data_IF_186591580765
#
_entry.id   IF_186591580765
#
_cell.length_a   1.000
_cell.length_b   1.000
_cell.length_c   1.000
_cell.angle_alpha   90.00
_cell.angle_beta   90.00
_cell.angle_gamma   90.00
#
_symmetry.space_group_name_H-M   'P 1'
#
loop_
_entity.id
_entity.type
_entity.pdbx_description
1 polymer ?
#
# COMPACT_ATOMS: atom_id res chain seq x y z
N UNK A 1 8.81 -38.83 -2.36
CA UNK A 1 8.85 -38.31 -2.92
C UNK A 1 7.94 -37.29 -2.17
N UNK A 2 7.83 -36.48 -1.31
CA UNK A 2 6.98 -35.99 -0.43
C UNK A 2 7.32 -35.01 0.84
N UNK A 3 7.96 -33.72 0.30
CA UNK A 3 8.46 -32.67 1.60
C UNK A 3 8.81 -31.73 0.80
N UNK A 4 7.73 -31.11 0.52
CA UNK A 4 7.66 -29.69 -0.10
C UNK A 4 6.37 -28.78 0.37
N UNK A 5 5.89 -28.77 1.40
CA UNK A 5 5.15 -27.91 2.26
C UNK A 5 5.11 -27.64 3.77
N UNK A 6 6.25 -26.71 3.72
CA UNK A 6 6.20 -26.42 5.53
C UNK A 6 7.12 -25.29 5.61
N UNK A 7 6.44 -24.63 4.79
CA UNK A 7 6.55 -22.90 5.07
C UNK A 7 5.94 -22.92 6.43
N UNK A 8 6.67 -22.28 7.62
CA UNK A 8 6.24 -21.55 8.88
C UNK A 8 5.15 -21.11 8.42
N UNK A 9 3.70 -21.45 8.58
CA UNK A 9 2.55 -20.41 9.32
C UNK A 9 2.97 -19.40 10.37
N UNK A 10 3.38 -18.61 10.04
CA UNK A 10 3.44 -17.89 11.40
C UNK A 10 2.13 -17.64 12.16
N UNK A 11 2.35 -18.39 13.45
CA UNK A 11 1.08 -18.33 14.33
C UNK A 11 0.16 -16.94 13.95
N UNK A 12 -0.80 -16.99 13.35
CA UNK A 12 -2.08 -16.24 13.20
C UNK A 12 -2.82 -15.86 14.67
N UNK A 13 -2.89 -14.44 14.73
CA UNK A 13 -3.56 -14.35 15.89
C UNK A 13 -5.06 -14.40 15.99
N UNK A 14 -6.01 -14.91 17.11
CA UNK A 14 -7.26 -14.79 17.62
C UNK A 14 -7.82 -13.54 16.69
N UNK A 15 -7.53 -12.69 17.06
CA UNK A 15 -8.21 -11.57 16.21
C UNK A 15 -8.57 -11.65 14.30
N UNK A 16 -7.94 -12.57 13.76
CA UNK A 16 -8.46 -13.00 13.13
C UNK A 16 -10.03 -13.12 12.81
N UNK A 17 -10.34 -14.28 13.62
CA UNK A 17 -11.26 -15.01 13.83
C UNK A 17 -12.32 -13.77 14.48
N UNK A 18 -11.99 -13.19 15.52
CA UNK A 18 -12.95 -12.08 16.18
C UNK A 18 -13.33 -10.87 15.28
N UNK A 19 -12.60 -10.45 14.79
CA UNK A 19 -13.12 -9.07 13.75
C UNK A 19 -13.85 -9.82 12.78
N UNK A 20 -13.83 -11.29 12.05
CA UNK A 20 -14.52 -11.86 11.21
C UNK A 20 -15.99 -12.49 11.75
N UNK A 21 -16.01 -12.56 12.96
CA UNK A 21 -17.07 -13.41 13.31
C UNK A 21 -18.30 -11.93 13.52
N UNK A 22 -17.63 -10.78 14.39
CA UNK A 22 -18.18 -9.65 14.71
C UNK A 22 -18.60 -8.80 13.45
N UNK A 23 -17.68 -8.82 12.78
CA UNK A 23 -18.22 -8.10 10.87
C UNK A 23 -19.62 -8.81 10.37
N UNK A 24 -19.56 -10.18 10.35
CA UNK A 24 -20.72 -11.07 10.14
C UNK A 24 -22.00 -10.65 10.55
N UNK A 25 -21.66 -10.36 12.26
CA UNK A 25 -23.00 -9.82 13.16
C UNK A 25 -23.43 -8.38 12.90
N UNK A 26 -22.68 -7.15 12.72
CA UNK A 26 -22.40 -5.95 12.72
C UNK A 26 -21.26 -5.27 12.09
N UNK A 27 -21.98 -3.83 11.78
CA UNK A 27 -20.72 -3.25 11.09
C UNK A 27 -19.98 -2.70 12.41
N UNK A 28 -18.33 -2.86 12.43
CA UNK A 28 -17.26 -2.14 13.24
C UNK A 28 -17.03 -0.63 12.74
N UNK A 29 -16.85 -0.20 13.61
CA UNK A 29 -16.61 1.45 13.85
C UNK A 29 -15.28 1.56 14.35
N UNK A 30 -14.32 2.15 12.84
CA UNK A 30 -12.71 2.88 13.46
C UNK A 30 -12.87 4.59 13.54
N UNK A 31 -11.43 5.08 14.60
CA UNK A 31 -11.74 6.15 15.64
C UNK A 31 -11.88 7.59 14.43
N UNK A 32 -12.22 8.46 14.85
CA UNK A 32 -12.70 9.87 14.32
C UNK A 32 -11.02 10.28 14.10
N UNK A 33 -11.00 11.32 12.88
CA UNK A 33 -9.39 12.43 12.96
C UNK A 33 -8.91 12.45 13.85
N UNK A 34 -7.75 12.25 14.81
CA UNK A 34 -6.78 12.73 15.73
C UNK A 34 -6.37 14.20 15.69
N UNK A 35 -5.71 14.45 14.34
CA UNK A 35 -5.30 15.26 14.13
C UNK A 35 -6.11 16.81 14.07
N UNK A 36 -7.29 16.68 13.85
CA UNK A 36 -8.11 17.79 14.41
C UNK A 36 -8.57 17.87 15.67
N UNK A 37 -8.71 17.14 16.36
CA UNK A 37 -8.68 17.13 17.92
C UNK A 37 -7.69 17.59 18.50
N UNK A 38 -6.21 17.48 18.20
CA UNK A 38 -4.92 17.93 18.65
C UNK A 38 -5.14 19.46 18.13
N UNK A 39 -5.48 19.90 17.18
CA UNK A 39 -6.09 21.21 16.77
C UNK A 39 -6.32 22.36 17.46
N UNK A 40 -7.52 21.54 18.32
CA UNK A 40 -7.87 22.48 19.32
C UNK A 40 -7.06 22.52 20.47
N UNK A 41 -6.42 22.09 20.96
CA UNK A 41 -5.53 22.09 22.15
C UNK A 41 -4.42 23.30 21.88
N UNK A 42 -4.54 23.63 20.97
CA UNK A 42 -3.47 25.09 20.76
C UNK A 42 -2.17 24.93 21.17
N UNK A 43 -1.56 23.68 20.48
CA UNK A 43 -0.11 23.75 21.01
C UNK A 43 0.92 24.18 20.24
N UNK A 44 1.73 24.72 21.10
CA UNK A 44 3.03 25.29 20.87
C UNK A 44 4.42 24.64 21.01
N UNK A 45 5.79 25.30 20.39
CA UNK A 45 6.92 24.63 20.17
C UNK A 45 7.46 23.69 20.91
N UNK A 46 7.41 24.58 22.20
CA UNK A 46 7.69 24.01 23.84
C UNK A 46 6.93 22.59 24.25
N UNK A 47 5.51 22.65 23.48
CA UNK A 47 4.69 21.03 23.88
C UNK A 47 5.32 19.93 23.07
N UNK A 48 6.02 20.44 21.57
CA UNK A 48 6.68 19.39 21.00
C UNK A 48 8.16 18.75 21.22
N UNK A 49 8.39 19.26 22.47
CA UNK A 49 9.67 18.99 23.08
C UNK A 49 9.43 18.67 24.56
N UNK A 50 10.36 17.74 24.98
CA UNK A 50 10.99 16.76 25.86
C UNK A 50 12.33 16.94 26.00
N UNK A 51 12.64 16.42 27.36
CA UNK A 51 13.96 16.35 28.15
C UNK A 51 14.56 15.72 26.81
N UNK A 52 15.08 14.81 26.14
CA UNK A 52 15.34 14.06 25.03
C UNK A 52 15.42 15.05 23.58
N UNK A 53 14.57 15.89 23.33
CA UNK A 53 14.46 16.43 21.86
C UNK A 53 14.43 18.11 22.41
N UNK A 54 14.94 18.83 23.88
CA UNK A 54 15.01 20.18 24.29
C UNK A 54 15.80 20.77 23.27
N UNK A 55 17.34 19.90 22.54
CA UNK A 55 18.18 21.15 21.87
C UNK A 55 18.21 20.46 20.51
N UNK A 56 17.24 19.81 19.90
CA UNK A 56 16.68 19.65 18.64
C UNK A 56 16.89 20.57 17.46
N UNK A 57 17.43 20.68 16.86
CA UNK A 57 18.03 21.75 15.56
C UNK A 57 16.77 22.54 14.87
N UNK A 58 15.68 21.33 14.61
CA UNK A 58 14.46 22.29 13.51
C UNK A 58 13.53 22.13 14.55
N UNK A 59 12.66 23.16 13.88
CA UNK A 59 11.18 23.37 14.52
C UNK A 59 10.59 22.00 14.98
N UNK A 60 10.13 21.68 15.69
CA UNK A 60 8.71 20.62 16.26
C UNK A 60 7.48 20.55 15.97
N UNK A 61 7.00 21.48 16.25
CA UNK A 61 5.57 22.01 16.21
C UNK A 61 5.06 21.32 14.97
N UNK A 62 4.24 20.63 15.29
CA UNK A 62 2.96 20.37 13.84
C UNK A 62 3.35 19.26 13.88
N UNK A 63 4.46 18.05 14.68
CA UNK A 63 4.68 17.21 14.24
C UNK A 63 3.63 16.16 16.03
N UNK A 64 2.64 16.09 14.89
CA UNK A 64 1.40 15.82 16.22
C UNK A 64 2.34 13.99 16.44
N UNK A 65 3.38 12.95 15.91
CA UNK A 65 3.78 12.03 16.19
C UNK A 65 4.64 11.82 17.61
N UNK A 66 5.22 12.96 17.37
CA UNK A 66 6.38 13.49 18.70
C UNK A 66 5.52 13.23 20.21
N UNK A 67 3.82 13.69 20.07
CA UNK A 67 3.33 14.25 21.31
C UNK A 67 2.75 12.31 21.68
N UNK A 68 3.00 11.47 21.24
CA UNK A 68 2.78 10.45 22.19
C UNK A 68 4.15 9.71 22.72
N UNK A 69 5.43 11.16 22.92
CA UNK A 69 6.39 11.10 23.42
C UNK A 69 6.18 12.30 24.72
N UNK A 70 6.13 13.13 24.21
CA UNK A 70 6.74 14.94 24.71
C UNK A 70 5.00 15.04 25.50
N UNK A 71 3.90 14.90 24.64
CA UNK A 71 2.44 15.13 25.82
C UNK A 71 1.51 13.56 25.58
N UNK A 72 1.73 12.43 26.36
CA UNK A 72 1.48 11.46 26.56
C UNK A 72 -0.41 11.24 27.08
N UNK A 73 -0.16 12.71 27.78
CA UNK A 73 -1.17 12.81 28.44
C UNK A 73 -2.44 13.26 27.25
N UNK A 74 -2.12 14.30 26.48
CA UNK A 74 -3.15 14.61 25.21
C UNK A 74 -3.51 13.99 24.46
N UNK A 75 -2.54 12.57 23.87
CA UNK A 75 -2.67 11.28 23.20
C UNK A 75 -4.07 10.38 23.75
N UNK A 76 -3.61 10.12 25.41
CA UNK A 76 -4.77 9.50 26.01
C UNK A 76 -5.92 9.54 25.96
N UNK A 77 -6.04 11.16 26.42
CA UNK A 77 -7.55 11.88 26.70
C UNK A 77 -8.44 11.87 25.28
N UNK A 78 -7.28 12.13 24.19
CA UNK A 78 -8.62 12.05 23.10
C UNK A 78 -8.84 10.80 22.54
N UNK A 79 -7.62 9.86 22.83
CA UNK A 79 -8.49 8.24 22.56
C UNK A 79 -9.50 7.90 23.62
N UNK A 80 -9.75 8.56 24.56
CA UNK A 80 -10.81 8.37 25.14
C UNK A 80 -12.12 9.18 24.83
N UNK A 81 -11.85 10.94 24.67
CA UNK A 81 -12.86 11.37 24.19
C UNK A 81 -13.58 10.61 23.12
N UNK A 82 -12.31 9.63 21.80
CA UNK A 82 -13.18 9.05 20.44
C UNK A 82 -14.27 7.87 21.34
N UNK A 83 -13.80 7.32 22.31
CA UNK A 83 -14.43 6.12 22.98
C UNK A 83 -15.71 7.00 23.97
N UNK A 84 -15.73 7.91 24.39
CA UNK A 84 -16.91 8.52 24.92
C UNK A 84 -18.04 9.19 24.16
N UNK A 85 -17.91 9.19 22.97
CA UNK A 85 -18.73 9.44 21.82
C UNK A 85 -19.63 7.88 21.77
N UNK A 86 -19.41 7.45 21.85
CA UNK A 86 -20.02 6.33 21.16
C UNK A 86 -21.23 5.30 22.09
N UNK A 87 -21.95 6.19 23.07
CA UNK A 87 -23.01 5.07 23.40
C UNK A 87 -23.83 4.14 22.91
N UNK A 88 -23.00 3.09 22.74
CA UNK A 88 -23.82 1.56 22.26
C UNK A 88 -23.24 0.60 23.33
N UNK A 89 -24.05 -0.83 23.36
CA UNK A 89 -23.59 -1.71 24.36
C UNK A 89 -22.22 -2.20 23.80
N UNK A 90 -21.30 -2.72 24.82
CA UNK A 90 -19.85 -3.01 25.49
C UNK A 90 -19.01 -3.27 24.16
N UNK A 91 -19.00 -2.69 22.97
CA UNK A 91 -17.23 -2.81 22.35
C UNK A 91 -16.41 -3.28 22.82
N UNK A 92 -15.78 -5.13 22.81
CA UNK A 92 -14.62 -5.00 22.51
C UNK A 92 -13.55 -4.12 21.77
N UNK A 93 -12.64 -3.46 22.40
CA UNK A 93 -11.83 -2.41 22.43
C UNK A 93 -10.48 -3.37 21.41
N UNK A 94 -10.36 -2.96 20.15
CA UNK A 94 -9.00 -3.35 19.28
C UNK A 94 -7.78 -1.97 20.02
N UNK A 95 -6.45 -2.60 20.17
CA UNK A 95 -5.90 -1.68 20.54
C UNK A 95 -5.20 -0.94 19.26
N UNK A 96 -5.89 0.08 18.48
CA UNK A 96 -5.45 0.72 17.23
C UNK A 96 -4.66 1.84 17.55
N UNK A 97 -3.17 1.97 17.06
CA UNK A 97 -2.26 2.55 17.58
C UNK A 97 -1.48 3.35 16.54
N UNK A 98 -2.17 4.88 15.63
CA UNK A 98 -1.40 5.60 14.96
C UNK A 98 -1.20 5.86 13.29
N UNK A 99 -1.83 7.06 12.77
CA UNK A 99 -2.19 7.32 10.99
C UNK A 99 -0.70 7.52 10.40
N UNK A 100 -0.73 6.69 9.62
CA UNK A 100 0.21 6.72 8.61
C UNK A 100 -0.29 7.88 7.73
N UNK A 101 0.73 8.53 7.52
CA UNK A 101 0.89 9.63 6.60
C UNK A 101 1.86 9.49 5.49
N UNK A 102 1.20 8.93 4.47
CA UNK A 102 2.22 8.83 3.50
C UNK A 102 3.46 9.94 3.16
N UNK A 103 3.95 10.00 3.33
CA UNK A 103 5.17 11.06 3.07
C UNK A 103 5.50 11.20 1.82
N UNK A 104 5.06 12.37 0.89
CA UNK A 104 5.46 12.67 -0.79
C UNK A 104 6.55 12.26 -1.31
N UNK A 105 6.60 11.24 -1.66
CA UNK A 105 7.87 10.60 -2.76
C UNK A 105 8.14 11.18 -3.83
N UNK A 106 8.73 11.93 -3.79
CA UNK A 106 8.98 12.72 -5.39
C UNK A 106 10.12 11.05 -5.43
N UNK A 107 10.31 10.98 -7.31
CA UNK A 107 11.19 10.04 -7.57
C UNK A 107 12.82 9.97 -7.00
N UNK A 108 12.96 10.20 -5.93
CA UNK A 108 14.41 10.14 -5.04
C UNK A 108 14.24 8.78 -4.10
N UNK A 109 13.33 8.55 -3.91
CA UNK A 109 13.11 7.80 -2.79
C UNK A 109 13.61 6.10 -3.21
N UNK A 110 13.74 4.98 -2.90
CA UNK A 110 13.86 4.08 -3.47
C UNK A 110 12.66 2.99 -3.07
N UNK A 111 12.22 2.04 -3.72
CA UNK A 111 10.96 0.69 -2.78
C UNK A 111 12.35 0.54 -1.58
N UNK A 112 13.48 -0.16 -2.02
CA UNK A 112 13.74 -0.66 -0.59
C UNK A 112 14.17 0.19 0.70
N UNK A 113 14.36 1.46 0.27
CA UNK A 113 14.65 2.29 1.49
C UNK A 113 13.08 2.51 1.88
N UNK A 114 12.17 2.65 1.21
CA UNK A 114 10.48 2.60 1.71
C UNK A 114 10.12 1.13 2.83
N UNK A 115 10.31 0.01 2.09
CA UNK A 115 10.31 -1.40 2.41
C UNK A 115 11.19 -0.98 3.81
N UNK A 116 12.28 -0.67 4.20
CA UNK A 116 13.04 -0.38 5.61
C UNK A 116 12.14 0.68 6.40
N UNK A 117 11.98 1.32 5.72
CA UNK A 117 11.51 2.54 6.93
C UNK A 117 10.02 1.78 7.32
N UNK A 118 9.33 1.36 6.26
CA UNK A 118 8.25 0.51 6.99
C UNK A 118 8.15 -0.85 7.81
N UNK A 119 8.74 -1.06 7.51
CA UNK A 119 9.69 -2.61 8.61
C UNK A 119 10.07 -2.31 9.65
N UNK A 120 10.68 -1.32 9.37
CA UNK A 120 11.22 -0.63 11.20
C UNK A 120 9.83 -0.43 11.89
N UNK A 121 9.14 0.54 11.43
CA UNK A 121 7.75 1.10 12.14
C UNK A 121 6.86 -0.16 12.32
N UNK A 122 6.59 -1.02 11.31
CA UNK A 122 5.86 -2.03 11.50
C UNK A 122 6.26 -2.87 12.85
N UNK A 123 7.56 -3.55 12.68
CA UNK A 123 7.89 -4.10 14.27
C UNK A 123 8.05 -3.44 15.27
N UNK A 124 8.17 -1.90 15.42
CA UNK A 124 8.42 -0.93 16.44
C UNK A 124 5.90 -1.23 16.45
N UNK A 125 5.57 -1.22 16.59
CA UNK A 125 3.67 -1.22 16.48
C UNK A 125 3.71 -3.20 17.02
N UNK A 126 4.28 -3.94 16.59
CA UNK A 126 4.03 -5.20 16.64
C UNK A 126 4.51 -5.51 18.06
N UNK A 127 6.07 -5.32 18.28
CA UNK A 127 6.31 -5.20 19.68
C UNK A 127 5.64 -4.35 20.92
N UNK A 128 4.84 -3.45 20.64
CA UNK A 128 3.85 -2.42 21.02
C UNK A 128 2.87 -3.41 21.08
N UNK A 129 2.46 -4.12 20.96
CA UNK A 129 1.39 -5.18 20.97
C UNK A 129 0.01 -4.52 20.13
N UNK A 130 -0.14 -4.35 19.34
CA UNK A 130 -1.08 -3.87 18.22
C UNK A 130 -1.82 -4.97 17.90
N UNK A 131 -3.20 -5.10 17.67
CA UNK A 131 -4.19 -5.97 17.31
C UNK A 131 -4.67 -6.42 15.50
N UNK A 132 -3.79 -4.97 15.13
CA UNK A 132 -4.31 -5.07 13.38
C UNK A 132 -3.37 -3.65 12.83
N UNK A 133 -2.19 -3.99 11.74
CA UNK A 133 -1.64 -2.99 11.03
C UNK A 133 -2.63 -2.26 10.01
N UNK A 134 -2.82 -1.20 10.23
CA UNK A 134 -3.72 -0.55 9.11
C UNK A 134 -2.57 0.42 8.18
N UNK A 135 -2.61 0.37 6.92
CA UNK A 135 -1.71 1.07 6.10
C UNK A 135 -3.10 1.82 5.23
N UNK A 136 -3.01 3.59 5.51
CA UNK A 136 -3.68 3.92 5.09
C UNK A 136 -3.33 5.27 4.28
N UNK A 137 -4.39 6.20 4.09
CA UNK A 137 -4.01 7.19 2.99
C UNK A 137 -3.36 6.93 2.19
N UNK A 138 -3.08 5.97 1.22
CA UNK A 138 -2.25 5.29 0.32
C UNK A 138 -2.79 6.39 -1.07
N UNK A 139 -1.87 7.38 -1.06
CA UNK A 139 -1.77 8.61 -2.43
C UNK A 139 -1.36 7.92 -4.13
N UNK A 140 0.24 6.89 -3.30
CA UNK A 140 0.94 6.18 -4.12
C UNK A 140 1.03 4.81 -4.30
N UNK A 141 0.09 3.86 -4.89
CA UNK A 141 -0.08 2.63 -4.78
C UNK A 141 1.56 2.00 -4.40
N UNK A 142 2.63 2.16 -5.01
CA UNK A 142 4.04 1.88 -4.86
C UNK A 142 4.82 1.81 -3.58
N UNK A 143 4.30 2.96 -3.13
CA UNK A 143 4.30 2.81 -1.32
C UNK A 143 3.55 1.89 -0.54
N UNK A 144 1.92 2.06 -0.83
CA UNK A 144 1.81 0.58 -0.40
C UNK A 144 2.12 -1.14 -0.65
N UNK A 145 2.28 -0.95 -1.64
CA UNK A 145 3.24 -2.37 -2.07
C UNK A 145 4.60 -2.49 -1.01
N UNK A 146 5.73 -1.55 -0.95
CA UNK A 146 6.49 -1.50 -0.20
C UNK A 146 5.90 -1.60 1.29
N UNK A 147 5.27 -0.85 1.61
CA UNK A 147 4.68 -1.07 3.33
C UNK A 147 4.08 -2.83 3.67
N UNK A 148 3.56 -3.58 2.42
CA UNK A 148 2.48 -4.64 2.34
C UNK A 148 3.88 -5.57 2.44
N UNK A 149 4.41 -5.40 1.31
CA UNK A 149 5.77 -6.14 0.83
C UNK A 149 7.05 -6.18 2.46
N UNK A 150 7.07 -5.48 2.99
CA UNK A 150 7.37 -4.86 4.04
C UNK A 150 7.08 -5.89 6.01
N UNK A 151 5.32 -5.65 5.58
CA UNK A 151 4.90 -6.57 6.81
C UNK A 151 4.63 -8.05 5.98
N UNK A 152 4.30 -8.36 5.24
CA UNK A 152 4.53 -9.71 5.21
C UNK A 152 5.90 -10.52 4.59
N UNK A 153 6.62 -9.62 4.89
CA UNK A 153 8.31 -10.21 4.92
C UNK A 153 8.37 -10.58 6.39
N UNK A 154 8.18 -9.48 7.25
CA UNK A 154 8.09 -9.76 8.89
C UNK A 154 7.63 -10.68 9.50
N UNK A 155 6.06 -10.90 8.67
CA UNK A 155 5.30 -12.54 9.19
C UNK A 155 6.07 -13.63 8.94
N UNK A 156 6.64 -13.45 7.54
CA UNK A 156 7.18 -14.84 6.99
C UNK A 156 8.72 -15.60 7.54
N UNK A 157 9.04 -14.12 8.00
CA UNK A 157 10.76 -14.61 8.24
C UNK A 157 11.15 -14.36 9.61
N UNK A 158 10.32 -13.91 10.05
CA UNK A 158 10.48 -13.49 11.71
C UNK A 158 9.76 -14.22 12.81
N UNK A 159 10.22 -14.43 14.01
CA UNK A 159 9.46 -15.20 15.14
C UNK A 159 8.29 -13.96 15.50
N UNK A 160 7.30 -13.77 14.62
CA UNK A 160 6.39 -12.62 15.10
C UNK A 160 4.78 -13.34 14.90
N UNK A 161 3.72 -12.84 15.76
CA UNK A 161 2.33 -13.56 15.68
C UNK A 161 1.72 -12.42 14.87
N UNK A 162 1.04 -13.03 13.74
CA UNK A 162 0.49 -12.53 12.75
C UNK A 162 -0.81 -12.20 12.69
N UNK A 163 -0.72 -10.48 12.50
CA UNK A 163 -2.05 -9.97 13.03
C UNK A 163 -2.81 -9.25 11.77
N UNK A 164 -4.19 -8.94 11.67
CA UNK A 164 -4.66 -8.87 10.33
C UNK A 164 -4.32 -7.29 10.19
N UNK A 165 -4.34 -7.32 8.55
CA UNK A 165 -3.31 -6.03 7.92
C UNK A 165 -4.96 -5.34 7.01
N UNK A 166 -4.89 -4.16 7.40
CA UNK A 166 -6.22 -3.38 6.76
C UNK A 166 -5.41 -2.16 6.04
N UNK A 167 -5.60 -2.04 5.39
CA UNK A 167 -5.70 -1.28 3.48
C UNK A 167 -6.32 -0.33 2.96
N UNK A 168 -6.07 0.92 3.40
CA UNK A 168 -6.77 2.01 3.24
C UNK A 168 -6.08 3.07 2.23
N UNK A 169 -6.80 3.59 1.02
CA UNK A 169 -6.59 4.24 -0.09
C UNK A 169 -7.06 5.41 -0.24
N UNK A 170 -6.64 6.66 -1.25
CA UNK A 170 -7.58 8.08 -1.06
C UNK A 170 -7.50 8.64 -2.40
N UNK A 171 -8.93 8.27 -2.92
CA UNK A 171 -9.27 8.68 -3.88
C UNK A 171 -9.44 10.92 -3.74
N UNK A 172 -8.28 11.59 -4.56
CA UNK A 172 -8.26 12.30 -4.54
C UNK A 172 -9.60 13.59 -5.04
N UNK A 173 -10.14 13.43 -5.82
CA UNK A 173 -11.35 14.07 -6.86
C UNK A 173 -12.58 12.74 -7.48
N UNK A 174 -13.51 13.79 -7.84
CA UNK A 174 -15.02 12.92 -8.22
C UNK A 174 -14.41 12.00 -9.79
N UNK A 175 -12.99 12.05 -10.00
CA UNK A 175 -12.58 11.42 -11.27
C UNK A 175 -12.24 9.71 -10.63
N UNK A 176 -12.10 9.65 -9.28
CA UNK A 176 -11.95 8.06 -8.79
C UNK A 176 -10.61 7.90 -8.96
N UNK A 177 -9.77 8.73 -8.86
CA UNK A 177 -8.66 7.75 -8.99
C UNK A 177 -7.52 8.52 -7.63
N UNK A 178 -6.72 7.80 -7.29
CA UNK A 178 -5.50 7.99 -6.79
C UNK A 178 -4.82 9.00 -7.31
N UNK A 179 -3.54 10.37 -6.26
CA UNK A 179 -3.10 10.89 -6.48
C UNK A 179 -2.19 10.00 -7.33
N UNK A 180 -1.92 9.40 -7.67
CA UNK A 180 -0.89 8.22 -8.81
C UNK A 180 -1.51 7.88 -10.27
N UNK A 181 -3.23 8.31 -10.29
CA UNK A 181 -3.90 7.76 -11.26
C UNK A 181 -4.23 6.75 -11.02
N UNK A 182 -4.47 5.57 -10.15
CA UNK A 182 -4.77 4.51 -10.26
C UNK A 182 -6.37 4.45 -9.68
N UNK A 183 -7.18 4.03 -10.28
CA UNK A 183 -8.53 3.47 -9.99
C UNK A 183 -8.72 2.82 -8.85
N UNK A 184 -9.77 3.08 -8.13
CA UNK A 184 -9.93 1.31 -7.36
C UNK A 184 -9.90 0.15 -7.46
N UNK A 185 -10.21 -0.20 -8.37
CA UNK A 185 -10.08 -1.82 -8.77
C UNK A 185 -8.68 -2.16 -8.95
N UNK A 186 -8.18 -0.95 -9.61
CA UNK A 186 -6.55 -0.91 -10.11
C UNK A 186 -5.67 -1.25 -8.99
N UNK A 187 -6.20 -0.41 -7.97
CA UNK A 187 -5.52 -0.46 -6.44
C UNK A 187 -5.95 -1.90 -5.92
N UNK A 188 -7.10 -2.20 -5.95
CA UNK A 188 -6.96 -3.82 -5.40
C UNK A 188 -6.07 -4.94 -6.26
N UNK A 189 -6.31 -5.08 -7.08
CA UNK A 189 -5.62 -5.55 -7.82
C UNK A 189 -4.03 -5.39 -7.20
N UNK A 190 -3.64 -4.42 -7.19
CA UNK A 190 -2.44 -4.17 -7.79
C UNK A 190 -1.84 -3.94 -5.76
N UNK A 191 -2.97 -4.33 -5.09
CA UNK A 191 -2.27 -5.00 -3.44
C UNK A 191 -2.75 -6.07 -3.17
N UNK A 192 -3.85 -7.05 -3.44
CA UNK A 192 -3.99 -8.56 -3.17
C UNK A 192 -2.86 -8.97 -2.80
N UNK A 193 -1.86 -9.18 -3.39
CA UNK A 193 -0.77 -9.97 -2.65
C UNK A 193 -0.07 -9.86 -1.34
N UNK A 194 -0.74 -8.51 -0.80
CA UNK A 194 -0.33 -7.66 0.90
C UNK A 194 -1.46 -8.89 1.82
N UNK A 195 -2.27 -9.52 1.20
CA UNK A 195 -3.25 -10.23 1.75
C UNK A 195 -4.16 -9.06 3.05
N UNK A 196 -4.77 -8.43 2.54
CA UNK A 196 -5.46 -7.24 3.98
C UNK A 196 -6.78 -7.87 3.93
N UNK A 197 -7.10 -8.07 5.53
CA UNK A 197 -8.24 -8.36 6.01
C UNK A 197 -9.08 -7.27 5.20
N UNK A 198 -8.97 -6.34 5.38
CA UNK A 198 -9.96 -5.33 4.84
C UNK A 198 -9.11 -4.27 3.87
N UNK A 199 -9.92 -3.62 2.84
CA UNK A 199 -9.73 -2.78 1.82
C UNK A 199 -10.38 -1.94 1.87
N UNK A 200 -10.31 -0.37 1.71
CA UNK A 200 -11.24 0.32 1.17
C UNK A 200 -10.45 1.89 1.14
N UNK A 201 -11.33 2.69 1.12
CA UNK A 201 -11.01 4.13 1.17
C UNK A 201 -11.14 4.97 2.58
N UNK A 202 -10.17 6.39 2.56
CA UNK A 202 -9.84 7.54 3.48
C UNK A 202 -10.24 8.62 2.86
N UNK A 203 -10.54 9.78 3.56
CA UNK A 203 -10.07 11.24 3.92
C UNK A 203 -10.49 11.44 2.61
N UNK A 204 -9.96 12.95 1.96
CA UNK A 204 -10.55 13.73 0.59
C UNK A 204 -11.94 14.34 0.12
N UNK A 205 -12.81 12.64 0.51
CA UNK A 205 -14.47 12.82 -0.26
C UNK A 205 -15.00 13.18 0.98
N UNK A 206 -16.15 13.53 1.07
CA UNK A 206 -17.62 13.02 1.79
C UNK A 206 -17.92 11.81 1.61
N UNK A 207 -18.70 11.43 2.55
CA UNK A 207 -19.84 10.09 2.10
C UNK A 207 -20.42 9.49 0.91
N UNK A 208 -20.87 11.12 0.75
CA UNK A 208 -22.09 11.02 -0.71
C UNK A 208 -20.95 10.67 -2.09
N UNK A 209 -19.87 11.31 -2.02
CA UNK A 209 -19.42 11.42 -2.85
C UNK A 209 -17.99 9.89 -3.01
N UNK A 210 -17.66 9.74 -1.74
CA UNK A 210 -17.51 8.43 -1.64
C UNK A 210 -17.90 7.35 -1.79
N UNK A 211 -19.10 7.38 -1.71
CA UNK A 211 -20.12 5.91 -2.05
C UNK A 211 -20.19 5.11 -2.88
N UNK A 212 -19.72 5.70 -4.33
CA UNK A 212 -20.08 4.84 -5.60
C UNK A 212 -18.47 4.37 -5.48
N UNK A 213 -17.52 5.34 -5.32
CA UNK A 213 -16.21 3.78 -5.56
C UNK A 213 -16.29 3.35 -4.51
N UNK A 214 -16.84 3.23 -3.10
CA UNK A 214 -16.61 2.08 -2.35
C UNK A 214 -17.76 1.13 -2.48
N UNK A 215 -18.56 1.05 -3.44
CA UNK A 215 -19.59 0.22 -3.95
C UNK A 215 -18.46 -0.56 -5.20
N UNK A 216 -18.29 0.69 -5.99
CA UNK A 216 -17.34 -0.56 -6.91
C UNK A 216 -16.27 -1.39 -6.15
N UNK A 217 -15.92 -0.82 -5.01
CA UNK A 217 -14.36 -1.61 -4.79
C UNK A 217 -15.22 -2.94 -4.09
N UNK A 218 -16.52 -2.45 -3.63
CA UNK A 218 -17.01 -3.86 -2.70
C UNK A 218 -17.18 -5.18 -3.41
N UNK A 219 -17.82 -4.68 -5.06
CA UNK A 219 -17.70 -5.54 -6.03
C UNK A 219 -15.78 -6.72 -6.31
N UNK A 220 -14.96 -5.82 -6.50
CA UNK A 220 -14.00 -6.30 -6.76
C UNK A 220 -13.25 -7.18 -5.48
N UNK A 221 -13.50 -7.07 -4.19
CA UNK A 221 -12.48 -7.33 -3.33
C UNK A 221 -13.47 -8.23 -2.68
N UNK A 222 -11.88 -9.32 -2.50
CA UNK A 222 -12.49 -10.43 -1.13
C UNK A 222 -12.38 -10.33 0.61
N UNK A 223 -11.86 -9.06 0.72
CA UNK A 223 -11.88 -8.70 1.67
C UNK A 223 -12.84 -7.32 2.34
N UNK A 224 -13.08 -7.15 3.94
CA UNK A 224 -13.93 -6.64 4.44
C UNK A 224 -13.47 -5.25 4.10
N UNK A 225 -14.97 -4.49 3.67
CA UNK A 225 -15.07 -2.92 3.24
C UNK A 225 -14.56 -1.44 4.36
N UNK A 226 -13.29 -1.64 4.01
CA UNK A 226 -13.14 0.06 4.99
C UNK A 226 -13.83 1.59 3.96
N UNK A 227 -14.38 2.34 5.02
CA UNK A 227 -14.79 3.79 4.42
C UNK A 227 -14.62 4.29 5.69
N UNK A 228 -14.10 5.29 5.72
CA UNK A 228 -14.59 6.36 6.44
C UNK A 228 -13.83 8.16 6.15
N UNK A 229 -15.14 8.78 5.43
CA UNK A 229 -14.74 9.76 4.91
C UNK A 229 -14.52 10.62 5.56
N UNK A 230 -14.12 12.03 4.53
CA UNK A 230 -14.22 13.63 5.61
C UNK A 230 -15.90 14.18 5.79
N UNK A 231 -15.77 14.30 7.26
CA UNK A 231 -16.98 14.94 7.88
C UNK A 231 -18.18 14.10 6.92
N UNK A 232 -18.94 12.69 7.19
CA UNK A 232 -20.00 11.97 7.21
C UNK A 232 -19.59 10.53 7.55
N UNK A 233 -20.42 9.74 8.75
CA UNK A 233 -20.59 8.92 9.20
C UNK A 233 -19.94 7.59 8.83
N UNK A 234 -19.09 6.75 9.12
CA UNK A 234 -18.29 5.63 8.40
C UNK A 234 -18.78 4.33 8.49
N UNK A 235 -19.04 3.61 7.42
CA UNK A 235 -19.74 2.57 7.30
C UNK A 235 -18.98 1.56 6.42
N UNK A 236 -19.03 0.14 7.03
CA UNK A 236 -18.71 -1.22 5.87
C UNK A 236 -19.88 -1.68 5.07
N UNK A 237 -19.94 -2.49 3.62
CA UNK A 237 -20.85 -3.13 2.81
C UNK A 237 -19.91 -4.16 2.24
N UNK A 238 -20.90 -5.50 1.95
CA UNK A 238 -20.15 -7.02 1.49
C UNK A 238 -20.64 -6.97 -0.11
N UNK A 239 -20.18 -7.65 -1.01
CA UNK A 239 -19.00 -8.25 -2.34
C UNK A 239 -20.14 -8.92 -2.84
N UNK A 240 -19.96 -8.97 -4.40
CA UNK A 240 -20.49 -10.02 -5.40
C UNK A 240 -18.97 -9.73 -6.48
N UNK A 241 -18.89 -11.08 -7.01
CA UNK A 241 -17.78 -11.35 -8.14
C UNK A 241 -17.40 -11.17 -9.58
N UNK A 242 -16.48 -11.16 -10.53
CA UNK A 242 -16.01 -12.18 -11.55
C UNK A 242 -15.16 -11.21 -12.58
N UNK A 243 -14.02 -12.26 -13.14
CA UNK A 243 -12.57 -11.02 -13.84
C UNK A 243 -12.85 -12.05 -14.83
N UNK A 244 -11.60 -11.68 -15.89
CA UNK A 244 -11.11 -11.86 -17.21
C UNK A 244 -9.74 -11.82 -17.83
N UNK A 245 -9.27 -12.25 -18.78
CA UNK A 245 -8.08 -13.33 -19.17
C UNK A 245 -7.41 -11.87 -20.75
N UNK A 246 -5.85 -12.81 -20.66
CA UNK A 246 -4.65 -11.96 -21.31
C UNK A 246 -4.38 -12.74 -22.90
N UNK A 247 -3.57 -11.35 -23.85
CA UNK A 247 -2.31 -12.30 -24.70
C UNK A 247 -1.59 -10.81 -25.04
N UNK A 248 -0.39 -11.16 -25.13
CA UNK A 248 0.95 -11.19 -26.48
C UNK A 248 1.25 -9.96 -27.20
N UNK A 249 2.82 -9.66 -27.54
CA UNK A 249 3.72 -8.95 -27.40
C UNK A 249 4.28 -8.28 -29.01
N UNK A 250 5.37 -7.28 -28.89
CA UNK A 250 5.96 -7.28 -30.04
C UNK A 250 7.07 -6.26 -30.00
N UNK A 251 8.23 -5.83 -31.08
CA UNK A 251 9.58 -6.23 -31.01
C UNK A 251 10.52 -5.32 -30.85
N UNK A 252 11.81 -5.54 -30.32
CA UNK A 252 12.92 -5.24 -30.50
C UNK A 252 13.70 -4.47 -31.74
N UNK A 253 14.58 -3.29 -31.82
CA UNK A 253 15.35 -2.58 -32.68
C UNK A 253 15.89 -1.17 -32.03
N UNK A 254 17.10 -1.10 -32.23
CA UNK A 254 18.24 0.01 -31.52
C UNK A 254 18.57 1.55 -32.60
N UNK A 255 17.98 2.25 -31.92
CA UNK A 255 19.20 3.83 -31.45
C UNK A 255 18.22 4.71 -30.66
N UNK A 256 17.72 4.15 -29.50
CA UNK A 256 16.66 4.61 -29.16
C UNK A 256 16.89 5.74 -27.48
N UNK A 257 16.50 6.96 -28.02
CA UNK A 257 16.45 7.54 -26.55
C UNK A 257 15.16 7.72 -25.87
N UNK A 258 14.95 7.42 -24.78
CA UNK A 258 13.83 7.10 -23.39
C UNK A 258 12.47 8.28 -24.28
N UNK A 259 13.21 8.93 -24.66
CA UNK A 259 11.50 9.96 -25.23
C UNK A 259 11.00 8.89 -26.57
N UNK A 260 11.86 8.48 -27.16
CA UNK A 260 11.39 8.02 -28.65
C UNK A 260 10.88 6.09 -28.05
N UNK A 261 11.20 5.92 -26.87
CA UNK A 261 10.37 4.57 -26.65
C UNK A 261 9.23 4.83 -25.60
N UNK A 262 8.77 5.91 -25.36
CA UNK A 262 7.49 6.25 -25.14
C UNK A 262 6.73 6.34 -26.27
N UNK A 263 7.57 7.44 -27.59
CA UNK A 263 6.48 7.34 -28.26
C UNK A 263 6.09 5.80 -28.92
N UNK A 264 6.73 4.99 -29.14
CA UNK A 264 6.43 3.10 -29.47
C UNK A 264 5.80 3.06 -28.48
N UNK A 265 5.56 3.04 -26.94
CA UNK A 265 4.85 2.56 -26.37
C UNK A 265 3.33 3.29 -26.71
N UNK A 266 3.04 4.65 -26.43
CA UNK A 266 1.73 4.93 -27.25
C UNK A 266 1.25 4.99 -28.25
N UNK A 267 2.22 4.55 -29.34
CA UNK A 267 1.73 4.00 -30.38
C UNK A 267 0.88 2.49 -30.75
N UNK A 268 1.74 1.82 -29.84
CA UNK A 268 1.43 0.53 -29.38
C UNK A 268 0.18 0.70 -28.63
N UNK A 269 -0.21 1.15 -27.64
CA UNK A 269 -1.30 1.38 -27.27
C UNK A 269 -2.54 1.81 -28.44
N UNK A 270 -2.12 2.42 -28.42
CA UNK A 270 -3.19 3.77 -29.61
C UNK A 270 -3.30 2.41 -30.57
N UNK A 271 -2.70 1.65 -30.99
CA UNK A 271 -2.69 0.53 -32.12
C UNK A 271 -3.61 -0.58 -31.34
N UNK A 272 -3.81 -0.81 -30.28
CA UNK A 272 -4.99 -1.56 -29.41
C UNK A 272 -4.33 -2.88 -28.71
N UNK A 273 -2.38 -2.17 -28.20
CA UNK A 273 -1.85 -3.30 -27.13
C UNK A 273 -2.67 -2.90 -26.00
N UNK A 274 -3.45 -4.09 -25.33
CA UNK A 274 -3.77 -4.50 -24.21
C UNK A 274 -2.75 -4.61 -23.42
N UNK A 275 -1.40 -4.82 -23.33
CA UNK A 275 -0.36 -5.65 -22.53
C UNK A 275 0.88 -4.76 -22.85
N UNK A 276 2.21 -4.32 -22.80
CA UNK A 276 3.23 -3.32 -23.07
C UNK A 276 4.58 -4.77 -22.36
N UNK A 277 5.20 -4.96 -23.37
CA UNK A 277 5.96 -6.10 -23.09
C UNK A 277 7.64 -5.16 -23.25
N UNK A 278 8.04 -4.78 -22.26
CA UNK A 278 9.04 -4.15 -21.91
C UNK A 278 10.50 -4.92 -22.10
N UNK A 279 11.20 -5.28 -22.63
CA UNK A 279 12.50 -5.59 -22.91
C UNK A 279 13.85 -4.66 -22.70
N UNK A 280 14.81 -4.69 -21.93
CA UNK A 280 16.04 -3.91 -21.87
C UNK A 280 17.42 -4.47 -21.66
N UNK A 281 17.17 -5.76 -22.60
CA UNK A 281 18.09 -6.81 -22.41
C UNK A 281 19.54 -6.47 -23.62
N UNK A 282 20.17 -5.71 -23.27
CA UNK A 282 21.54 -5.39 -24.20
C UNK A 282 22.91 -5.14 -23.82
N UNK A 283 23.91 -6.28 -24.45
CA UNK A 283 24.90 -5.64 -23.49
C UNK A 283 25.86 -4.38 -23.53
N UNK A 284 25.39 -3.53 -23.96
CA UNK A 284 25.40 -1.55 -24.20
C UNK A 284 24.94 -0.87 -22.67
N UNK A 285 23.88 -1.87 -22.15
CA UNK A 285 23.23 -1.14 -21.18
C UNK A 285 23.42 -1.51 -19.88
N UNK A 286 23.09 -0.73 -18.71
CA UNK A 286 22.63 -1.14 -17.84
C UNK A 286 21.60 -1.41 -17.54
N UNK A 287 20.87 -2.89 -17.76
CA UNK A 287 19.65 -3.37 -17.81
C UNK A 287 18.77 -3.31 -16.53
N UNK A 288 19.19 -2.84 -15.32
CA UNK A 288 18.44 -2.78 -14.42
C UNK A 288 18.46 -1.02 -14.10
N UNK A 289 19.28 -0.28 -14.17
CA UNK A 289 18.63 0.94 -14.59
C UNK A 289 17.57 1.61 -15.95
N UNK A 290 18.24 0.80 -16.67
CA UNK A 290 17.33 0.95 -17.99
C UNK A 290 15.72 0.39 -18.08
N UNK A 291 15.67 -0.32 -17.53
CA UNK A 291 14.22 -1.30 -16.90
C UNK A 291 13.45 -0.11 -16.15
N UNK A 292 13.97 0.38 -14.18
CA UNK A 292 13.53 0.88 -13.44
C UNK A 292 13.68 2.46 -14.25
N UNK A 293 14.10 2.49 -15.06
CA UNK A 293 14.09 4.64 -15.67
C UNK A 293 12.94 4.43 -16.52
N UNK A 294 12.93 3.19 -17.38
CA UNK A 294 11.85 3.45 -18.54
C UNK A 294 10.89 3.32 -17.99
N UNK A 295 10.25 2.75 -16.54
CA UNK A 295 9.20 1.95 -16.24
C UNK A 295 8.25 2.99 -15.30
N UNK A 296 9.17 3.90 -14.68
CA UNK A 296 8.99 4.86 -13.84
C UNK A 296 8.33 6.02 -14.82
N UNK A 297 9.05 6.65 -16.51
CA UNK A 297 8.97 7.51 -17.39
C UNK A 297 7.61 7.15 -18.15
N UNK A 298 7.25 5.90 -18.23
CA UNK A 298 5.85 5.48 -18.65
C UNK A 298 4.72 5.91 -17.96
N UNK A 299 5.04 5.76 -16.35
CA UNK A 299 4.58 5.96 -15.54
C UNK A 299 3.75 7.44 -15.27
N UNK A 300 4.82 8.13 -16.09
CA UNK A 300 4.02 9.60 -16.24
C UNK A 300 3.04 9.94 -17.43
N UNK A 301 3.25 8.93 -18.31
CA UNK A 301 2.20 9.38 -19.52
C UNK A 301 0.89 8.70 -19.15
N UNK A 302 -0.54 9.57 -18.99
CA UNK A 302 -1.51 8.51 -18.48
C UNK A 302 -2.03 7.64 -19.62
N UNK A 303 -2.09 8.17 -21.25
CA UNK A 303 -2.38 6.79 -22.33
C UNK A 303 -1.50 5.71 -22.21
N UNK A 304 -0.22 5.64 -21.66
CA UNK A 304 0.84 4.37 -21.66
C UNK A 304 0.45 3.66 -20.31
N UNK A 305 0.33 4.32 -19.33
CA UNK A 305 0.52 3.84 -17.74
C UNK A 305 -0.82 3.40 -17.78
N UNK A 306 -2.17 3.59 -18.56
CA UNK A 306 -3.73 2.91 -18.45
C UNK A 306 -3.88 1.11 -18.63
N UNK A 307 -2.28 0.81 -19.24
CA UNK A 307 -1.96 -0.69 -19.82
C UNK A 307 -1.14 -1.61 -18.97
N UNK A 308 -1.49 -2.79 -18.77
CA UNK A 308 -0.28 -3.86 -17.71
C UNK A 308 1.30 -3.60 -18.46
N UNK A 309 2.21 -3.78 -17.42
CA UNK A 309 3.21 -4.22 -18.48
C UNK A 309 3.95 -5.99 -18.24
N UNK A 310 3.97 -6.22 -18.62
CA UNK A 310 5.04 -7.27 -19.16
C UNK A 310 6.46 -7.08 -19.15
N UNK A 311 7.36 -7.25 -17.70
CA UNK A 311 8.29 -6.77 -17.40
C UNK A 311 9.10 -7.64 -18.08
N UNK A 312 9.73 -7.93 -19.24
CA UNK A 312 10.37 -9.30 -19.99
C UNK A 312 12.32 -8.77 -19.99
N UNK A 313 12.75 -10.25 -19.23
CA UNK A 313 13.97 -10.08 -18.68
C UNK A 313 14.89 -11.72 -19.13
N UNK A 314 15.84 -11.76 -19.46
CA UNK A 314 16.38 -13.05 -18.95
C UNK A 314 17.36 -12.96 -17.77
N UNK A 315 17.93 -11.70 -17.33
CA UNK A 315 18.33 -11.00 -16.00
C UNK A 315 17.49 -10.85 -14.86
N UNK A 316 17.13 -11.73 -13.93
CA UNK A 316 16.66 -11.56 -12.78
C UNK A 316 16.72 -10.66 -12.05
N UNK A 317 17.94 -9.47 -11.85
CA UNK A 317 18.06 -8.64 -11.14
C UNK A 317 17.35 -7.34 -12.02
N UNK A 318 17.36 -7.50 -13.42
CA UNK A 318 16.57 -6.46 -14.30
C UNK A 318 15.29 -6.66 -13.84
N UNK A 319 14.39 -7.82 -13.86
CA UNK A 319 12.95 -8.36 -13.35
C UNK A 319 13.15 -7.65 -12.06
N UNK A 320 13.65 -7.95 -11.02
CA UNK A 320 13.67 -7.52 -9.78
C UNK A 320 13.66 -5.71 -9.78
N UNK A 321 14.39 -4.96 -10.61
CA UNK A 321 14.04 -3.66 -10.62
C UNK A 321 13.14 -3.13 -11.33
N UNK A 322 12.25 -3.99 -12.43
CA UNK A 322 11.08 -3.74 -12.28
C UNK A 322 10.22 -3.83 -12.05
N UNK A 323 10.18 -4.93 -11.18
CA UNK A 323 9.22 -4.88 -10.09
C UNK A 323 9.17 -3.69 -9.08
N UNK A 324 10.22 -3.53 -8.58
CA UNK A 324 9.93 -2.00 -8.02
C UNK A 324 10.05 -1.17 -8.31
N UNK A 325 9.55 -0.93 -9.44
CA UNK A 325 9.79 0.47 -10.48
C UNK A 325 8.21 0.72 -10.96
N UNK A 326 7.24 -0.76 -10.75
CA UNK A 326 6.46 -0.53 -11.29
C UNK A 326 4.88 -0.43 -10.21
N UNK A 327 4.37 0.53 -10.30
CA UNK A 327 2.92 0.69 -9.40
C UNK A 327 1.73 -0.14 -9.58
N UNK A 328 1.73 -0.47 -10.75
CA UNK A 328 0.18 -2.39 -11.23
C UNK A 328 1.13 -3.32 -10.94
N UNK A 329 0.12 -3.96 -10.98
CA UNK A 329 0.33 -5.61 -10.83
C UNK A 329 1.15 -5.63 -12.34
N UNK A 330 2.12 -6.37 -12.24
CA UNK A 330 2.47 -7.05 -13.96
C UNK A 330 2.95 -8.01 -14.25
N UNK A 331 2.74 -8.68 -15.68
CA UNK A 331 3.31 -10.46 -15.99
C UNK A 331 5.21 -10.35 -15.50
N UNK A 332 5.64 -11.58 -15.03
CA UNK A 332 7.01 -11.52 -15.32
C UNK A 332 7.50 -12.62 -16.61
N UNK A 333 8.21 -11.95 -17.13
CA UNK A 333 8.63 -12.38 -18.45
C UNK A 333 10.24 -12.78 -18.85
N UNK A 334 10.88 -13.47 -18.66
CA UNK A 334 10.19 -15.33 -18.18
C UNK A 334 11.00 -15.87 -16.89
N UNK A 335 10.84 -16.33 -15.81
CA UNK A 335 10.95 -17.08 -14.89
C UNK A 335 11.99 -18.62 -15.77
N UNK A 336 13.07 -18.80 -15.73
CA UNK A 336 13.48 -19.87 -16.36
C UNK A 336 14.33 -20.46 -15.59
N UNK A 337 14.40 -22.33 -15.75
CA UNK A 337 15.20 -23.02 -14.76
C UNK A 337 16.19 -23.10 -15.86
N UNK A 338 17.03 -22.31 -16.62
CA UNK A 338 17.89 -22.83 -17.36
C UNK A 338 19.49 -23.22 -16.56
N UNK A 339 19.54 -22.77 -15.45
CA UNK A 339 20.69 -22.42 -14.79
C UNK A 339 20.25 -23.33 -13.40
N UNK A 340 19.67 -24.34 -13.40
CA UNK A 340 19.48 -25.21 -12.54
C UNK A 340 18.49 -25.12 -11.11
N UNK A 341 17.98 -25.78 -10.45
CA UNK A 341 16.47 -26.05 -9.72
C UNK A 341 17.39 -25.27 -8.64
N UNK A 342 18.34 -25.84 -8.15
CA UNK A 342 18.81 -25.24 -6.80
C UNK A 342 19.19 -23.76 -6.69
N UNK A 343 20.09 -23.47 -8.16
CA UNK A 343 20.45 -21.54 -8.16
C UNK A 343 19.14 -21.10 -7.97
N UNK A 344 18.16 -21.47 -8.89
CA UNK A 344 16.94 -20.47 -8.73
C UNK A 344 16.59 -20.69 -7.80
N UNK A 345 16.12 -21.87 -6.70
CA UNK A 345 15.65 -21.66 -5.08
C UNK A 345 16.60 -20.73 -4.57
N UNK A 346 18.46 -20.86 -4.79
CA UNK A 346 19.08 -19.22 -3.71
C UNK A 346 19.00 -18.24 -4.02
N UNK A 347 18.36 -17.72 -4.81
CA UNK A 347 17.99 -16.63 -6.05
C UNK A 347 16.93 -16.07 -5.15
#
# INVERSE_FOLDING_TARGET
STQLTNTKMGKQSIVFDEIATLADQRILLIDGAMGTMIQREHLEEDDFRSDVLKDHPKPLKGNNDLLSITRPDIIYKENDASSAERLGPPTKRYRYRHQWKNQKCGMSVTFQELVKAYGDQARSLLDGGVDVLLVETVFDTANAKAALFAIRGIFENEDVTEVPVFLSGTIVDLSGRTLSGQTGEAFLISTKQGQATAVGLNCALGAKDMRPFIETMSNYSEALILCYPNADLQVFVSRDDFGFLECMSSPTGKNFTLEKAIDVAREQVESGAQVLDVNMDDGLLDGPYAMSKFLRLIATEPDVAKVPVCIDSSDFSVIIAGLESIQGKCVVNSISLKEGKQAFIER
#
